data_IF_283601418831
#
_entry.id   IF_283601418831
#
_cell.length_a   1.000
_cell.length_b   1.000
_cell.length_c   1.000
_cell.angle_alpha   90.00
_cell.angle_beta   90.00
_cell.angle_gamma   90.00
#
_symmetry.space_group_name_H-M   'P 1'
#
loop_
_entity.id
_entity.type
_entity.pdbx_description
1 polymer ?
#
# COMPACT_ATOMS: atom_id res chain seq x y z
N UNK A 1 30.40 56.47 -8.29
CA UNK A 1 29.45 55.92 -9.59
C UNK A 1 29.61 54.87 -10.48
N UNK A 2 29.07 53.72 -10.11
CA UNK A 2 28.89 52.98 -11.34
C UNK A 2 27.94 52.02 -11.12
N UNK A 3 26.58 52.18 -11.48
CA UNK A 3 25.15 51.65 -11.30
C UNK A 3 25.50 49.68 -11.53
N UNK A 4 24.91 49.15 -10.93
CA UNK A 4 24.56 47.80 -11.44
C UNK A 4 23.50 48.01 -11.87
N UNK A 5 23.55 47.13 -13.09
CA UNK A 5 22.07 46.79 -14.01
C UNK A 5 20.95 46.77 -13.63
N UNK A 6 19.36 46.69 -13.97
CA UNK A 6 18.54 46.51 -13.37
C UNK A 6 17.86 45.23 -14.44
N UNK A 7 18.90 44.48 -14.95
CA UNK A 7 19.02 43.03 -15.86
C UNK A 7 19.04 41.91 -14.76
N UNK A 8 19.90 42.53 -12.88
CA UNK A 8 20.30 41.21 -12.47
C UNK A 8 18.49 41.07 -11.31
N UNK A 9 17.95 42.57 -11.18
CA UNK A 9 16.78 42.56 -10.13
C UNK A 9 15.82 41.83 -10.91
N UNK A 10 15.00 41.40 -12.01
CA UNK A 10 14.16 40.83 -12.76
C UNK A 10 14.72 38.77 -12.55
N UNK A 11 15.99 38.46 -12.72
CA UNK A 11 15.98 37.37 -12.43
C UNK A 11 15.96 36.97 -10.64
N UNK A 12 16.24 38.24 -9.37
CA UNK A 12 16.51 37.14 -8.48
C UNK A 12 14.57 37.71 -8.18
N UNK A 13 13.99 38.66 -8.79
CA UNK A 13 12.27 38.51 -8.34
C UNK A 13 11.47 37.56 -8.73
N UNK A 14 11.78 37.08 -9.62
CA UNK A 14 11.12 35.82 -10.26
C UNK A 14 11.06 34.55 -9.42
N UNK A 15 12.59 34.60 -9.18
CA UNK A 15 12.77 33.60 -8.29
C UNK A 15 12.09 32.87 -6.43
N UNK A 16 11.79 34.37 -6.60
CA UNK A 16 10.73 35.02 -5.06
C UNK A 16 9.53 34.56 -4.84
N UNK A 17 8.66 34.59 -6.38
CA UNK A 17 7.39 34.26 -6.32
C UNK A 17 7.02 32.37 -6.38
N UNK A 18 7.74 32.02 -6.41
CA UNK A 18 8.34 30.14 -6.60
C UNK A 18 8.76 29.30 -5.32
N UNK A 19 8.97 30.14 -4.46
CA UNK A 19 9.67 29.50 -3.38
C UNK A 19 9.59 29.80 -1.93
N UNK A 20 8.32 29.40 -1.70
CA UNK A 20 7.70 28.99 -0.67
C UNK A 20 8.11 27.86 0.33
N UNK A 21 9.69 27.79 0.39
CA UNK A 21 10.05 26.79 1.50
C UNK A 21 11.29 27.03 1.67
N UNK A 22 11.31 27.56 2.99
CA UNK A 22 12.98 28.19 3.78
C UNK A 22 13.68 26.72 3.68
N UNK A 23 14.81 27.17 3.43
CA UNK A 23 15.76 26.46 3.52
C UNK A 23 16.73 26.38 4.85
N UNK A 24 16.56 25.10 5.58
CA UNK A 24 16.73 24.75 6.84
C UNK A 24 18.54 24.51 6.74
N UNK A 25 19.35 24.89 7.34
CA UNK A 25 21.01 24.96 7.50
C UNK A 25 20.99 24.59 8.80
N UNK A 26 21.35 23.39 9.07
CA UNK A 26 21.62 22.83 10.48
C UNK A 26 22.39 23.05 11.31
N UNK A 27 22.11 23.79 12.65
CA UNK A 27 23.00 24.57 13.55
C UNK A 27 22.13 24.64 14.44
N UNK A 28 21.46 23.23 15.66
CA UNK A 28 20.37 23.84 16.57
C UNK A 28 20.88 24.34 17.57
N UNK A 29 20.75 25.83 17.53
CA UNK A 29 20.92 26.79 18.60
C UNK A 29 19.59 26.83 19.49
N UNK A 30 19.24 26.32 20.27
CA UNK A 30 18.25 26.59 21.18
C UNK A 30 17.80 27.57 21.39
N UNK A 31 16.44 27.93 20.69
CA UNK A 31 15.49 29.34 21.04
C UNK A 31 14.05 29.06 20.98
N UNK A 32 13.64 29.10 22.49
CA UNK A 32 12.35 28.59 22.62
C UNK A 32 11.29 29.78 22.10
N UNK A 33 10.84 29.63 20.98
CA UNK A 33 9.65 30.45 20.35
C UNK A 33 9.37 30.71 19.50
N UNK A 34 9.55 29.20 18.47
CA UNK A 34 9.01 29.41 17.05
C UNK A 34 7.93 28.31 16.91
N UNK A 35 6.84 28.25 16.72
CA UNK A 35 5.46 27.43 16.57
C UNK A 35 6.00 25.95 16.00
N UNK A 36 5.83 25.52 17.25
CA UNK A 36 5.18 23.69 17.08
C UNK A 36 3.92 23.58 16.20
N UNK A 37 4.21 24.09 14.99
CA UNK A 37 2.92 23.69 13.80
C UNK A 37 3.79 22.56 12.44
N UNK A 38 4.65 21.82 12.41
CA UNK A 38 5.29 21.24 11.32
C UNK A 38 4.76 19.63 11.66
N UNK A 39 3.73 19.20 12.00
CA UNK A 39 3.51 17.52 11.71
C UNK A 39 2.33 17.24 11.92
N UNK A 40 2.15 16.26 11.92
CA UNK A 40 0.35 15.40 11.70
C UNK A 40 -0.03 15.35 12.87
N UNK A 41 -1.19 15.42 13.14
CA UNK A 41 -1.50 15.03 14.80
C UNK A 41 -2.50 13.39 14.74
N UNK A 42 -2.66 13.01 16.12
CA UNK A 42 -2.86 11.65 16.04
C UNK A 42 -3.96 11.14 15.15
N UNK A 43 -4.84 12.16 14.62
CA UNK A 43 -6.20 11.54 13.75
C UNK A 43 -5.85 11.44 12.54
N UNK A 44 -4.91 12.23 12.16
CA UNK A 44 -4.07 12.33 10.50
C UNK A 44 -3.53 11.25 10.56
N UNK A 45 -2.49 10.75 11.41
CA UNK A 45 -1.78 9.71 11.43
C UNK A 45 -2.78 8.79 11.19
N UNK A 46 -3.55 8.69 12.44
CA UNK A 46 -4.12 7.45 11.73
C UNK A 46 -4.71 7.20 10.64
N UNK A 47 -5.89 7.97 9.69
CA UNK A 47 -5.97 8.36 8.49
C UNK A 47 -4.72 8.01 7.66
N UNK A 48 -3.65 8.20 8.04
CA UNK A 48 -2.64 8.18 6.82
C UNK A 48 -2.27 6.91 6.67
N UNK A 49 -2.04 5.98 7.91
CA UNK A 49 -1.67 4.35 8.24
C UNK A 49 -3.10 3.66 8.08
N UNK A 50 -4.53 4.12 8.48
CA UNK A 50 -5.48 3.01 7.14
C UNK A 50 -5.36 3.24 6.19
N UNK A 51 -5.18 4.42 5.54
CA UNK A 51 -5.01 4.53 4.06
C UNK A 51 -4.24 4.34 3.22
N UNK A 52 -3.25 3.93 4.08
CA UNK A 52 -1.60 3.16 3.50
C UNK A 52 -1.95 1.55 3.60
N UNK A 53 -2.75 1.54 4.45
CA UNK A 53 -3.33 -0.12 4.44
C UNK A 53 -4.41 -0.67 3.90
N UNK A 54 -5.28 0.14 3.72
CA UNK A 54 -6.76 -0.34 3.19
C UNK A 54 -6.65 0.29 1.70
N UNK A 55 -6.22 -1.04 1.14
CA UNK A 55 -5.66 -0.68 -0.35
C UNK A 55 -6.53 -1.19 -1.70
N UNK A 56 -6.23 -2.03 -2.75
CA UNK A 56 -7.05 -2.28 -3.57
C UNK A 56 -6.72 -4.08 -2.71
N UNK A 57 -6.14 -4.20 -1.85
CA UNK A 57 -5.55 -5.41 -1.20
C UNK A 57 -7.67 -6.30 -0.93
N UNK A 58 -7.90 -4.63 -0.28
CA UNK A 58 -9.51 -5.15 0.16
C UNK A 58 -10.37 -5.90 -0.66
N UNK A 59 -10.57 -6.06 -1.78
CA UNK A 59 -11.47 -6.62 -3.40
C UNK A 59 -11.27 -7.76 -2.69
N UNK A 60 -10.15 -8.40 -2.60
CA UNK A 60 -9.65 -9.83 -2.72
C UNK A 60 -10.19 -10.92 -1.40
N UNK A 61 -10.02 -9.86 -0.10
CA UNK A 61 -10.74 -10.98 0.95
C UNK A 61 -12.07 -11.57 0.79
N UNK A 62 -13.05 -11.64 0.35
CA UNK A 62 -13.88 -12.43 0.02
C UNK A 62 -13.69 -13.93 -0.82
N UNK A 63 -12.64 -13.80 -1.72
CA UNK A 63 -11.49 -14.76 -2.28
C UNK A 63 -10.75 -15.47 -1.56
N UNK A 64 -10.48 -14.71 -0.88
CA UNK A 64 -9.19 -14.81 0.81
C UNK A 64 -10.03 -15.76 1.07
N UNK A 65 -11.32 -15.47 1.95
CA UNK A 65 -12.41 -16.31 2.89
C UNK A 65 -12.45 -17.62 2.22
N UNK A 66 -13.48 -17.95 0.99
CA UNK A 66 -14.06 -19.15 0.26
C UNK A 66 -11.98 -19.71 0.27
N UNK A 67 -11.13 -19.37 -0.28
CA UNK A 67 -9.76 -19.87 -0.40
C UNK A 67 -9.34 -20.84 0.86
N UNK A 68 -9.43 -19.93 1.98
CA UNK A 68 -8.68 -20.09 3.07
C UNK A 68 -9.71 -21.06 4.12
N UNK A 69 -10.59 -22.26 3.49
CA UNK A 69 -11.17 -22.96 3.84
C UNK A 69 -12.62 -22.62 4.91
N UNK A 70 -13.45 -21.62 4.63
CA UNK A 70 -14.02 -20.60 5.60
C UNK A 70 -14.42 -19.21 6.00
N UNK A 71 -15.47 -19.07 7.02
CA UNK A 71 -15.43 -18.11 7.68
C UNK A 71 -14.27 -17.63 8.82
N UNK A 72 -14.47 -18.42 9.80
CA UNK A 72 -13.99 -18.98 11.27
C UNK A 72 -12.35 -19.17 10.85
N UNK A 73 -11.74 -19.90 10.09
CA UNK A 73 -10.69 -19.59 9.37
C UNK A 73 -9.65 -18.43 9.20
N UNK A 74 -10.43 -17.85 8.32
CA UNK A 74 -10.21 -15.98 7.70
C UNK A 74 -9.98 -15.45 8.83
N UNK A 75 -10.84 -15.42 9.64
CA UNK A 75 -10.86 -13.88 10.63
C UNK A 75 -9.73 -14.13 11.80
N UNK A 76 -9.58 -15.78 12.33
CA UNK A 76 -8.60 -16.70 13.43
C UNK A 76 -7.21 -16.24 12.93
N UNK A 77 -6.86 -16.12 11.27
CA UNK A 77 -6.01 -16.18 10.82
C UNK A 77 -5.26 -14.76 10.88
N UNK A 78 -6.79 -14.20 10.67
CA UNK A 78 -6.45 -12.48 10.26
C UNK A 78 -6.21 -11.88 11.45
N UNK A 79 -6.57 -12.08 13.07
CA UNK A 79 -6.34 -11.56 13.90
C UNK A 79 -4.77 -12.31 14.71
N UNK A 80 -4.81 -13.55 14.43
CA UNK A 80 -3.30 -13.68 14.55
C UNK A 80 -2.13 -13.02 14.25
N UNK A 81 -1.85 -12.98 12.86
CA UNK A 81 -1.28 -11.89 12.12
C UNK A 81 -1.21 -10.61 12.84
N UNK A 82 -2.69 -10.05 12.49
CA UNK A 82 -2.67 -8.85 13.37
C UNK A 82 -1.96 -7.88 14.22
N UNK A 83 -1.75 -9.25 15.10
CA UNK A 83 -0.58 -8.81 16.47
C UNK A 83 0.53 -8.95 16.13
N UNK A 84 1.31 -9.92 15.27
CA UNK A 84 2.96 -9.68 14.34
C UNK A 84 2.47 -8.31 13.82
N UNK A 85 1.56 -7.84 12.97
CA UNK A 85 1.81 -7.20 11.94
C UNK A 85 2.23 -5.14 12.89
N UNK A 86 1.20 -5.71 14.16
CA UNK A 86 1.44 -4.30 14.61
C UNK A 86 2.23 -4.36 15.75
N UNK A 87 2.74 -5.58 16.25
CA UNK A 87 3.99 -5.40 16.79
C UNK A 87 5.27 -5.37 15.65
N UNK A 88 5.11 -5.32 14.88
CA UNK A 88 6.17 -4.90 13.70
C UNK A 88 6.39 -3.82 13.51
N UNK A 89 5.04 -3.24 13.24
CA UNK A 89 5.35 -1.93 12.88
C UNK A 89 5.74 -0.61 14.05
N UNK A 90 5.45 -0.53 15.41
CA UNK A 90 6.09 -0.40 16.75
C UNK A 90 7.44 -0.71 16.55
N UNK A 91 8.00 -2.08 16.50
CA UNK A 91 8.95 -2.10 16.12
C UNK A 91 10.24 -1.51 15.18
N UNK A 92 9.29 -1.22 13.84
CA UNK A 92 9.91 -0.35 12.97
C UNK A 92 9.89 1.07 13.27
N UNK A 93 9.09 1.73 13.70
CA UNK A 93 9.09 2.75 14.66
C UNK A 93 9.78 3.05 15.95
N UNK A 94 10.06 2.51 16.83
CA UNK A 94 11.14 2.59 17.93
C UNK A 94 12.99 2.38 16.94
N UNK A 95 12.66 1.25 16.02
CA UNK A 95 13.90 1.29 15.55
C UNK A 95 14.61 2.77 14.38
N UNK A 96 13.60 3.46 14.16
CA UNK A 96 13.86 4.73 13.27
C UNK A 96 14.26 5.67 14.54
N UNK A 97 13.72 5.40 15.46
CA UNK A 97 13.75 6.34 16.87
C UNK A 97 15.11 6.61 17.50
N UNK A 98 15.44 5.47 17.84
CA UNK A 98 16.37 4.74 17.79
C UNK A 98 18.10 4.84 16.98
N UNK A 99 17.81 4.88 15.80
CA UNK A 99 18.89 4.88 14.84
C UNK A 99 18.62 6.52 14.41
N UNK A 100 17.46 7.81 15.08
CA UNK A 100 17.52 8.99 14.33
C UNK A 100 17.35 9.17 13.02
N UNK A 101 16.84 8.17 12.19
CA UNK A 101 16.35 8.38 10.92
C UNK A 101 14.98 8.42 10.49
N UNK A 102 14.61 8.47 9.42
CA UNK A 102 12.85 9.05 8.72
C UNK A 102 12.74 7.82 7.94
N UNK A 103 13.60 7.46 7.52
CA UNK A 103 13.77 6.15 6.30
C UNK A 103 13.62 4.39 6.91
N UNK A 104 13.44 3.64 6.27
CA UNK A 104 13.54 2.41 7.03
C UNK A 104 14.69 1.79 6.24
N UNK A 105 15.21 2.37 5.34
CA UNK A 105 16.38 1.46 5.03
C UNK A 105 17.67 2.30 5.31
N UNK A 106 17.09 3.43 6.12
CA UNK A 106 17.72 4.41 7.10
C UNK A 106 18.12 3.56 8.29
N UNK A 107 17.31 3.04 8.84
CA UNK A 107 17.20 2.99 10.17
C UNK A 107 17.72 1.54 10.10
N UNK A 108 17.15 0.55 9.04
CA UNK A 108 18.23 -0.79 8.70
C UNK A 108 19.74 -1.10 8.34
N UNK A 109 20.17 0.07 7.91
CA UNK A 109 21.74 0.27 7.82
C UNK A 109 22.27 1.50 8.88
N UNK A 110 21.65 1.77 9.82
CA UNK A 110 22.03 2.29 11.07
C UNK A 110 22.24 1.16 12.41
N UNK A 111 21.12 0.12 12.22
CA UNK A 111 21.47 -1.17 12.89
C UNK A 111 22.15 -2.02 12.41
N UNK A 112 22.21 -2.37 11.19
CA UNK A 112 23.08 -3.49 10.38
C UNK A 112 24.39 -3.40 9.70
N UNK A 113 24.61 -2.06 9.87
CA UNK A 113 25.68 -1.36 8.80
C UNK A 113 24.92 -0.89 7.37
N UNK A 114 26.11 -0.29 6.64
CA UNK A 114 26.22 0.36 5.32
C UNK A 114 25.57 -0.54 4.21
N UNK A 115 26.06 -1.65 4.22
CA UNK A 115 25.50 -2.75 2.73
C UNK A 115 23.83 -2.97 3.08
N UNK A 116 23.58 -3.29 4.54
CA UNK A 116 22.07 -3.34 4.45
C UNK A 116 21.22 -2.30 3.41
N UNK A 117 21.46 -1.02 3.35
CA UNK A 117 20.90 0.69 2.95
C UNK A 117 20.75 -0.45 1.91
N UNK A 118 21.39 -0.44 0.97
CA UNK A 118 21.40 -1.06 -0.83
C UNK A 118 20.25 -2.03 -0.79
N UNK A 119 20.29 -3.32 0.28
CA UNK A 119 19.68 -4.31 -0.16
C UNK A 119 18.29 -4.20 0.38
N UNK A 120 18.15 -3.18 1.72
CA UNK A 120 16.66 -2.47 1.84
C UNK A 120 16.12 -1.61 0.96
N UNK A 121 17.27 -0.83 0.51
CA UNK A 121 16.94 -0.09 -0.68
C UNK A 121 16.01 -0.17 -1.67
N UNK A 122 16.38 -1.53 -2.05
CA UNK A 122 16.17 -2.24 -3.51
C UNK A 122 15.27 -2.85 -3.36
N UNK A 123 14.49 -3.53 -2.20
CA UNK A 123 13.70 -4.54 -1.95
C UNK A 123 12.76 -3.56 -2.06
N UNK A 124 12.61 -2.07 -0.93
CA UNK A 124 11.51 -0.66 -0.63
C UNK A 124 10.97 -0.13 -2.27
N UNK A 125 12.42 -0.23 -3.02
CA UNK A 125 12.01 0.34 -4.56
C UNK A 125 11.18 -0.65 -5.15
N UNK A 126 11.53 -1.81 -5.25
CA UNK A 126 10.97 -2.89 -5.94
C UNK A 126 9.51 -2.50 -5.84
N UNK A 127 9.46 -3.12 -4.22
CA UNK A 127 7.86 -3.33 -3.39
C UNK A 127 6.98 -1.85 -4.02
N UNK A 128 7.42 -1.33 -3.96
CA UNK A 128 6.60 0.40 -3.78
C UNK A 128 6.28 0.59 -5.61
N UNK A 129 7.44 0.02 -6.53
CA UNK A 129 7.34 0.19 -7.95
C UNK A 129 6.10 -0.62 -8.26
N UNK A 130 6.12 -2.03 -7.58
CA UNK A 130 4.83 -2.85 -7.76
C UNK A 130 3.48 -2.39 -7.36
N UNK A 131 3.59 -2.43 -6.27
CA UNK A 131 2.34 -1.57 -6.09
C UNK A 131 1.56 -0.42 -6.83
N UNK A 132 3.06 0.63 -6.87
CA UNK A 132 1.94 1.77 -8.02
C UNK A 132 1.72 1.26 -9.64
N UNK A 133 2.53 0.22 -9.81
CA UNK A 133 1.65 -0.74 -11.11
C UNK A 133 0.06 -0.98 -11.07
N UNK A 134 0.13 -2.02 -9.70
CA UNK A 134 -1.23 -2.38 -9.29
C UNK A 134 -2.09 -1.23 -9.36
N UNK A 135 -2.19 -0.53 -8.13
CA UNK A 135 -2.82 1.14 -8.35
C UNK A 135 -3.43 1.22 -9.98
N UNK A 136 -2.13 1.25 -10.64
CA UNK A 136 -2.59 2.27 -12.10
C UNK A 136 -3.56 1.02 -12.49
N UNK A 137 -3.19 -0.39 -12.84
CA UNK A 137 -4.00 -1.49 -13.15
C UNK A 137 -5.49 -1.32 -13.09
N UNK A 138 -5.59 -1.46 -11.34
CA UNK A 138 -6.78 -1.37 -10.75
C UNK A 138 -7.69 0.09 -11.47
N UNK A 139 -6.89 1.18 -11.15
CA UNK A 139 -7.97 2.20 -11.76
C UNK A 139 -8.47 1.96 -13.13
N UNK A 140 -7.44 1.62 -14.24
CA UNK A 140 -8.31 1.52 -15.96
C UNK A 140 -8.95 0.22 -15.58
N UNK A 141 -9.38 -0.96 -15.21
CA UNK A 141 -10.65 -1.45 -14.70
C UNK A 141 -11.60 -1.27 -14.43
N UNK A 142 -11.49 0.14 -12.93
CA UNK A 142 -12.88 0.78 -12.70
C UNK A 142 -13.28 1.64 -13.44
N UNK A 143 -12.50 2.64 -14.33
CA UNK A 143 -12.80 3.29 -15.24
C UNK A 143 -13.95 2.55 -16.88
N UNK A 144 -12.84 1.62 -17.03
CA UNK A 144 -13.70 0.49 -18.15
C UNK A 144 -14.92 -0.04 -17.68
N UNK A 145 -15.31 -0.45 -16.52
CA UNK A 145 -16.46 -1.07 -15.99
C UNK A 145 -17.34 0.90 -15.93
N UNK A 146 -16.89 1.62 -15.40
CA UNK A 146 -17.80 3.21 -15.53
C UNK A 146 -18.47 3.12 -16.60
N UNK A 147 -17.26 2.87 -17.65
CA UNK A 147 -17.50 3.13 -19.12
C UNK A 147 -18.64 2.16 -19.66
N UNK A 148 -18.89 1.37 -19.69
CA UNK A 148 -19.05 -0.41 -20.07
C UNK A 148 -20.77 -0.27 -19.25
N UNK A 149 -20.69 0.08 -18.23
CA UNK A 149 -21.89 0.73 -17.15
C UNK A 149 -22.95 1.93 -18.15
N UNK A 150 -22.05 3.17 -18.46
CA UNK A 150 -22.76 4.18 -18.95
C UNK A 150 -22.95 4.21 -19.89
N UNK A 151 -22.35 4.02 -21.23
CA UNK A 151 -22.29 3.92 -22.54
C UNK A 151 -22.43 2.35 -23.40
N UNK A 152 -22.29 1.47 -22.62
CA UNK A 152 -22.51 0.34 -23.03
C UNK A 152 -21.09 -0.40 -23.49
N UNK A 153 -21.29 -1.70 -24.13
CA UNK A 153 -19.99 -2.07 -24.38
C UNK A 153 -19.16 -1.40 -25.68
N UNK A 154 -19.88 -0.77 -26.20
CA UNK A 154 -19.14 -0.22 -27.53
C UNK A 154 -18.59 0.96 -27.39
N UNK A 155 -18.68 1.34 -26.05
CA UNK A 155 -17.28 2.72 -25.37
C UNK A 155 -15.99 2.50 -26.21
N UNK A 156 -15.44 1.15 -26.58
CA UNK A 156 -14.32 1.03 -26.87
C UNK A 156 -14.21 1.51 -28.20
N UNK A 157 -15.08 1.86 -29.15
CA UNK A 157 -14.80 2.33 -30.60
C UNK A 157 -14.20 3.90 -30.30
N UNK A 158 -14.81 4.61 -29.00
CA UNK A 158 -14.27 5.99 -29.24
C UNK A 158 -12.73 6.07 -28.33
N UNK A 159 -12.35 6.85 -29.13
CA UNK A 159 -10.62 6.88 -28.41
C UNK A 159 -10.08 7.24 -27.26
N UNK A 160 -11.37 8.42 -26.35
CA UNK A 160 -11.05 9.23 -25.77
C UNK A 160 -11.98 8.31 -24.00
N UNK A 161 -12.12 7.36 -24.50
CA UNK A 161 -13.25 6.38 -23.62
C UNK A 161 -12.19 5.22 -23.13
N UNK A 162 -11.19 5.13 -24.35
CA UNK A 162 -10.16 3.89 -24.44
C UNK A 162 -9.26 3.51 -22.84
N UNK A 163 -9.03 2.40 -22.78
CA UNK A 163 -8.20 2.67 -21.47
C UNK A 163 -7.09 2.93 -21.33
N UNK A 164 -5.98 2.95 -22.55
CA UNK A 164 -4.53 3.80 -22.21
C UNK A 164 -4.96 5.20 -22.09
N UNK A 165 -5.78 5.67 -22.83
CA UNK A 165 -5.79 7.25 -22.83
C UNK A 165 -6.79 7.63 -21.37
N UNK A 166 -7.78 6.93 -21.16
CA UNK A 166 -8.03 7.40 -19.66
C UNK A 166 -7.47 7.24 -18.41
N UNK A 167 -6.54 6.04 -18.16
CA UNK A 167 -5.94 5.60 -17.34
C UNK A 167 -4.80 6.53 -17.05
N UNK A 168 -4.27 7.07 -18.32
CA UNK A 168 -3.36 8.42 -18.62
C UNK A 168 -3.50 9.79 -17.91
N UNK A 169 -4.71 9.55 -18.58
CA UNK A 169 -5.44 11.29 -18.17
C UNK A 169 -5.80 11.37 -16.89
N UNK A 170 -6.44 10.12 -16.41
CA UNK A 170 -6.69 10.28 -14.56
C UNK A 170 -5.40 10.31 -14.02
N UNK A 171 -4.79 9.44 -14.41
CA UNK A 171 -3.42 9.35 -13.46
C UNK A 171 -2.22 10.53 -13.48
N UNK A 172 -2.32 11.07 -14.59
CA UNK A 172 -2.10 12.88 -15.23
C UNK A 172 -2.52 13.67 -13.99
N UNK A 173 -3.81 13.63 -13.91
CA UNK A 173 -4.70 14.97 -13.27
C UNK A 173 -4.23 14.54 -11.37
N UNK A 174 -4.43 13.46 -11.41
CA UNK A 174 -4.90 13.21 -9.99
C UNK A 174 -3.59 12.57 -9.22
N UNK A 175 -2.90 12.13 -9.99
CA UNK A 175 -2.09 10.89 -8.87
C UNK A 175 -0.41 12.01 -9.38
N UNK A 176 -0.39 12.82 -10.47
CA UNK A 176 0.90 13.28 -10.48
C UNK A 176 0.86 14.55 -9.70
N UNK A 177 -0.08 15.29 -9.57
CA UNK A 177 0.22 16.53 -8.93
C UNK A 177 0.25 16.29 -7.48
N UNK A 178 -0.16 15.42 -6.72
CA UNK A 178 -0.35 14.88 -5.68
C UNK A 178 1.50 14.14 -5.47
N UNK A 179 2.00 13.72 -6.15
CA UNK A 179 3.30 12.74 -6.23
C UNK A 179 4.13 13.58 -5.94
N UNK A 180 3.85 14.51 -6.57
CA UNK A 180 5.15 15.86 -6.22
C UNK A 180 5.07 16.60 -4.85
N UNK A 181 3.96 16.09 -3.81
CA UNK A 181 4.41 16.94 -2.21
C UNK A 181 6.02 16.18 -1.59
N UNK A 182 5.99 17.09 -1.21
CA UNK A 182 7.93 16.93 -0.34
C UNK A 182 7.39 16.05 0.67
N UNK A 183 6.38 16.19 1.58
CA UNK A 183 6.17 16.23 2.69
C UNK A 183 5.38 15.08 2.92
N UNK A 184 5.02 13.61 3.77
CA UNK A 184 4.35 12.77 3.89
C UNK A 184 3.32 13.29 4.62
N UNK A 185 3.08 14.90 5.41
CA UNK A 185 2.24 15.42 6.38
C UNK A 185 1.10 15.61 5.51
N UNK A 186 1.24 16.27 4.23
CA UNK A 186 0.42 16.94 3.21
C UNK A 186 -0.34 16.42 2.43
N UNK A 187 0.26 15.00 2.38
CA UNK A 187 -0.50 13.61 1.87
C UNK A 187 -2.07 13.49 2.83
N UNK A 188 -2.12 13.84 4.16
CA UNK A 188 -2.98 13.79 5.77
C UNK A 188 -4.09 13.92 5.02
N UNK A 189 -4.62 14.40 3.98
CA UNK A 189 -5.84 15.15 3.57
C UNK A 189 -6.73 14.62 2.45
N UNK A 190 -5.56 13.91 1.47
CA UNK A 190 -5.91 13.04 0.83
C UNK A 190 -6.10 11.68 1.06
N UNK A 191 -5.65 11.73 2.42
CA UNK A 191 -5.63 10.02 3.05
C UNK A 191 -7.12 9.80 3.79
N UNK A 192 -7.45 10.78 4.05
CA UNK A 192 -8.77 10.97 4.48
C UNK A 192 -9.70 11.22 3.42
N UNK A 193 -9.35 11.64 2.56
CA UNK A 193 -10.96 11.48 1.46
C UNK A 193 -10.66 9.84 1.01
N UNK A 194 -9.68 9.54 1.00
CA UNK A 194 -9.20 7.40 0.92
C UNK A 194 -10.16 6.65 1.94
N UNK A 195 -10.08 7.10 2.93
CA UNK A 195 -10.59 6.60 3.93
C UNK A 195 -12.11 6.52 4.23
N UNK A 196 -12.78 8.31 3.60
CA UNK A 196 -14.47 8.18 3.34
C UNK A 196 -14.65 7.56 2.15
N UNK A 197 -13.94 7.16 1.07
CA UNK A 197 -14.05 6.41 -0.17
C UNK A 197 -14.67 4.76 0.00
N UNK A 198 -13.26 4.23 1.00
CA UNK A 198 -13.17 3.00 1.18
C UNK A 198 -14.43 2.70 2.11
N UNK A 199 -14.89 3.35 3.09
CA UNK A 199 -16.18 3.04 4.03
C UNK A 199 -17.31 3.21 3.13
N UNK A 200 -17.23 3.45 1.82
CA UNK A 200 -18.57 3.77 1.20
C UNK A 200 -18.75 2.37 0.28
N UNK A 201 -17.24 2.04 -0.17
CA UNK A 201 -16.77 0.78 -0.52
C UNK A 201 -17.60 -0.68 0.25
N UNK A 202 -17.40 -0.26 1.48
CA UNK A 202 -17.68 -1.44 2.53
C UNK A 202 -19.23 -1.44 3.13
N UNK A 203 -19.73 -0.03 2.89
CA UNK A 203 -20.97 -0.19 3.04
C UNK A 203 -21.74 -0.76 1.85
N UNK A 204 -21.42 -0.39 0.50
CA UNK A 204 -21.74 -1.03 -0.85
C UNK A 204 -22.08 -2.57 -0.19
N UNK A 205 -21.28 -3.20 -0.28
CA UNK A 205 -20.66 -4.44 -0.27
C UNK A 205 -21.79 -5.15 0.68
N UNK A 206 -22.21 -4.75 1.94
CA UNK A 206 -23.15 -5.11 3.25
C UNK A 206 -24.49 -4.75 2.28
N UNK A 207 -24.73 -3.71 1.69
CA UNK A 207 -25.77 -3.06 1.23
C UNK A 207 -26.11 -4.50 0.25
N UNK A 208 -25.94 -5.07 -0.69
CA UNK A 208 -25.53 -5.63 -1.67
C UNK A 208 -25.91 -7.08 -1.63
N UNK A 209 -25.10 -7.27 -0.30
CA UNK A 209 -25.50 -8.58 0.50
C UNK A 209 -26.30 -8.86 1.19
N UNK A 210 -27.38 -7.78 1.35
CA UNK A 210 -28.81 -7.99 2.60
C UNK A 210 -29.43 -8.04 1.50
N UNK A 211 -29.52 -7.17 -0.01
CA UNK A 211 -30.46 -7.05 -1.10
C UNK A 211 -29.90 -8.73 -1.66
N UNK A 212 -29.16 -9.54 -1.76
CA UNK A 212 -29.25 -10.99 -2.04
C UNK A 212 -29.75 -11.88 -0.98
N UNK A 213 -29.65 -11.73 0.23
CA UNK A 213 -30.23 -12.14 0.98
C UNK A 213 -31.95 -12.67 0.94
N UNK A 214 -32.37 -11.74 0.01
CA UNK A 214 -34.05 -12.27 -0.52
C UNK A 214 -34.17 -13.80 -1.31
N UNK A 215 -32.88 -13.85 -1.85
CA UNK A 215 -32.62 -15.47 -2.40
C UNK A 215 -32.20 -16.47 -1.13
N UNK A 216 -32.20 -17.72 -1.30
CA UNK A 216 -32.36 -18.44 -0.84
C UNK A 216 -30.40 -18.41 -0.04
N UNK A 217 -29.85 -18.44 0.70
CA UNK A 217 -28.50 -18.24 1.30
C UNK A 217 -27.29 -19.42 0.48
N UNK A 218 -26.42 -18.98 -0.04
CA UNK A 218 -25.56 -19.32 -0.52
C UNK A 218 -24.77 -20.64 0.64
N UNK A 219 -24.52 -21.74 0.31
CA UNK A 219 -23.26 -22.46 1.38
C UNK A 219 -22.24 -21.64 1.09
N UNK A 220 -21.52 -21.42 2.37
CA UNK A 220 -20.19 -20.98 2.98
C UNK A 220 -19.29 -22.06 3.67
N UNK A 221 -17.84 -22.26 3.50
CA UNK A 221 -17.13 -22.83 4.72
C UNK A 221 -17.10 -21.91 5.50
N UNK A 222 -17.19 -22.73 7.10
CA UNK A 222 -16.79 -22.07 8.26
C UNK A 222 -15.14 -22.58 8.90
N UNK A 223 -15.55 -23.89 8.61
CA UNK A 223 -13.80 -24.29 8.60
C UNK A 223 -13.41 -25.29 7.55
N UNK A 224 -11.92 -25.21 7.69
CA UNK A 224 -11.21 -25.76 6.31
C UNK A 224 -11.53 -27.14 6.51
N UNK A 225 -11.75 -27.60 4.86
CA UNK A 225 -11.88 -29.60 4.97
C UNK A 225 -10.48 -29.55 4.94
N UNK A 226 -9.40 -29.05 4.67
CA UNK A 226 -7.81 -29.68 4.90
C UNK A 226 -6.85 -27.93 5.33
N UNK A 227 -6.35 -28.47 6.35
CA UNK A 227 -5.65 -27.88 6.87
C UNK A 227 -4.59 -26.98 6.40
N UNK A 228 -3.98 -27.07 5.53
CA UNK A 228 -3.29 -26.50 4.48
C UNK A 228 -3.71 -25.47 3.95
N UNK A 229 -5.28 -25.56 3.49
CA UNK A 229 -5.90 -24.31 2.72
C UNK A 229 -5.64 -22.98 3.90
N UNK A 230 -5.68 -22.96 5.07
CA UNK A 230 -5.34 -22.18 5.66
C UNK A 230 -4.02 -21.17 5.54
N UNK A 231 -2.96 -21.75 4.40
CA UNK A 231 -2.11 -21.35 4.23
C UNK A 231 -2.25 -20.22 2.64
N UNK A 232 -3.64 -20.61 2.24
CA UNK A 232 -3.52 -19.39 1.06
C UNK A 232 -4.24 -18.12 1.32
N UNK A 233 -4.44 -18.34 2.39
CA UNK A 233 -4.88 -16.61 3.36
C UNK A 233 -3.47 -15.83 3.22
N UNK A 234 -2.53 -16.51 3.47
CA UNK A 234 -1.62 -15.70 4.40
C UNK A 234 -0.51 -14.75 3.16
N UNK A 235 -0.52 -14.46 1.84
CA UNK A 235 -0.13 -13.70 0.76
C UNK A 235 -1.09 -12.73 0.92
N UNK A 236 -2.52 -13.03 0.86
CA UNK A 236 -3.57 -11.59 0.52
C UNK A 236 -3.25 -11.21 2.11
N UNK A 237 -3.75 -11.75 3.35
CA UNK A 237 -3.29 -10.88 4.91
C UNK A 237 -1.89 -9.97 4.57
N UNK A 238 -0.86 -10.59 4.29
CA UNK A 238 0.71 -9.71 4.22
C UNK A 238 0.33 -8.91 3.06
N UNK A 239 -0.06 -8.91 1.60
CA UNK A 239 -0.20 -8.12 1.10
C UNK A 239 -1.06 -6.97 1.58
N UNK A 240 -2.44 -7.22 1.81
CA UNK A 240 -3.27 -6.39 2.25
C UNK A 240 -3.03 -5.34 3.16
N UNK A 241 -2.24 -6.01 4.42
CA UNK A 241 -1.83 -5.56 5.79
C UNK A 241 -0.30 -4.58 5.91
N UNK A 242 0.13 -4.51 4.64
CA UNK A 242 1.75 -4.06 4.27
C UNK A 242 1.76 -2.17 4.72
N UNK A 243 1.59 -2.01 5.21
CA UNK A 243 2.28 -0.34 5.82
C UNK A 243 3.26 -0.22 6.23
N UNK A 244 4.64 -1.54 6.56
CA UNK A 244 5.47 -1.42 7.20
C UNK A 244 6.78 -0.40 6.71
N UNK A 245 6.61 -0.61 5.38
CA UNK A 245 7.43 0.98 4.50
C UNK A 245 7.45 2.28 4.99
N UNK A 246 6.11 2.26 5.26
CA UNK A 246 5.26 3.67 5.14
C UNK A 246 5.24 4.45 7.09
N UNK A 247 6.18 3.30 8.04
CA UNK A 247 5.93 3.00 9.26
C UNK A 247 7.09 4.54 10.30
N UNK A 248 7.92 4.58 9.31
CA UNK A 248 9.24 4.94 10.01
C UNK A 248 8.67 6.64 9.36
N UNK A 249 8.84 6.72 7.98
CA UNK A 249 8.23 8.30 7.65
C UNK A 249 6.96 8.36 8.60
N UNK A 250 6.08 7.84 8.82
CA UNK A 250 4.52 8.10 9.09
C UNK A 250 5.01 8.57 10.43
N UNK A 251 5.64 7.74 11.30
CA UNK A 251 6.22 8.16 12.77
C UNK A 251 6.76 9.60 12.67
N UNK A 252 8.37 9.96 11.52
CA UNK A 252 8.84 10.83 11.17
C UNK A 252 7.63 12.44 11.63
N UNK A 253 6.58 12.30 11.01
CA UNK A 253 5.44 13.30 10.39
C UNK A 253 5.02 13.28 11.91
N UNK A 254 4.83 12.80 12.61
CA UNK A 254 3.99 12.89 14.36
C UNK A 254 4.29 14.11 14.98
N UNK A 255 3.48 14.83 14.99
CA UNK A 255 3.16 16.23 15.67
C UNK A 255 4.38 16.34 17.25
N UNK A 256 4.03 14.78 17.56
CA UNK A 256 4.06 14.56 18.92
C UNK A 256 4.53 13.48 18.89
N UNK A 257 6.24 13.29 18.26
CA UNK A 257 7.08 12.13 18.53
C UNK A 257 7.25 11.24 19.57
N UNK A 258 6.28 10.33 19.52
CA UNK A 258 6.39 9.56 21.28
C UNK A 258 6.02 8.34 20.42
N UNK A 259 6.71 7.24 20.57
CA UNK A 259 6.46 5.65 20.25
C UNK A 259 4.87 5.13 21.13
N UNK A 260 4.72 5.50 22.44
CA UNK A 260 3.20 5.30 22.99
C UNK A 260 2.53 5.98 22.73
N UNK A 261 2.15 7.00 21.60
CA UNK A 261 1.30 8.27 21.19
C UNK A 261 1.03 7.24 19.67
N UNK A 262 2.55 6.80 19.00
CA UNK A 262 2.39 5.78 17.36
C UNK A 262 1.62 4.23 17.70
N UNK A 263 1.91 3.96 18.79
CA UNK A 263 1.67 2.49 19.25
C UNK A 263 -0.25 2.81 19.24
N UNK A 264 -0.45 3.60 19.72
CA UNK A 264 -2.02 4.03 20.09
C UNK A 264 -2.11 4.18 18.55
N UNK A 265 -1.92 5.03 17.91
CA UNK A 265 -2.56 5.29 16.35
C UNK A 265 -2.21 4.03 15.55
N UNK A 266 -1.43 3.31 15.70
CA UNK A 266 -1.08 2.56 15.04
C UNK A 266 -2.10 1.15 15.42
N UNK A 267 -2.52 0.95 16.45
CA UNK A 267 -3.22 -0.07 17.02
C UNK A 267 -4.56 0.22 16.59
N UNK A 268 -5.16 1.72 16.86
CA UNK A 268 -6.24 2.10 16.41
C UNK A 268 -6.38 1.51 15.12
N UNK A 269 -5.40 2.12 13.68
CA UNK A 269 -5.24 1.85 12.51
C UNK A 269 -6.07 0.65 12.11
N UNK A 270 -4.94 -0.11 12.92
CA UNK A 270 -5.08 -1.94 12.56
C UNK A 270 -6.34 -2.41 12.90
N UNK A 271 -6.93 -2.36 14.20
CA UNK A 271 -8.42 -2.12 14.40
C UNK A 271 -9.06 -1.80 13.38
N UNK A 272 -9.53 -0.49 13.10
CA UNK A 272 -9.86 -0.14 12.18
C UNK A 272 -10.12 -1.47 10.64
N UNK A 273 -8.73 -1.55 10.17
CA UNK A 273 -8.70 -2.00 8.87
C UNK A 273 -8.95 -3.77 9.39
N UNK A 274 -9.25 -4.07 10.30
CA UNK A 274 -9.58 -5.35 11.19
C UNK A 274 -10.99 -5.63 10.51
N UNK A 275 -12.24 -4.32 11.41
CA UNK A 275 -13.16 -4.70 11.04
C UNK A 275 -13.87 -4.84 9.62
N UNK A 276 -12.86 -3.46 8.60
CA UNK A 276 -13.51 -3.43 7.38
C UNK A 276 -13.07 -4.32 6.55
N UNK A 277 -11.67 -5.46 6.73
CA UNK A 277 -11.55 -6.34 6.14
C UNK A 277 -12.22 -7.56 6.13
N UNK A 278 -12.94 -7.77 7.41
CA UNK A 278 -13.66 -8.76 7.93
C UNK A 278 -15.09 -8.80 7.26
N UNK A 279 -15.19 -7.33 7.74
CA UNK A 279 -17.17 -6.96 7.19
C UNK A 279 -16.92 -7.58 5.21
N UNK A 280 -16.23 -7.07 4.58
CA UNK A 280 -15.81 -7.06 3.56
C UNK A 280 -15.67 -8.86 2.70
N UNK A 281 -14.87 -9.64 3.92
CA UNK A 281 -14.88 -10.68 3.27
C UNK A 281 -15.66 -11.37 4.07
N UNK A 282 -16.17 -11.69 4.65
CA UNK A 282 -17.74 -11.79 5.28
C UNK A 282 -19.23 -11.82 4.21
N UNK A 283 -19.40 -10.52 3.91
CA UNK A 283 -20.55 -10.14 3.01
C UNK A 283 -20.40 -10.35 1.71
N UNK A 284 -19.18 -9.99 1.45
CA UNK A 284 -19.00 -10.96 -0.42
C UNK A 284 -18.50 -12.24 -0.08
N UNK A 285 -18.17 -13.15 0.76
CA UNK A 285 -18.21 -14.21 0.59
C UNK A 285 -19.62 -15.09 0.77
N UNK A 286 -20.69 -14.38 1.40
CA UNK A 286 -21.82 -14.77 1.72
C UNK A 286 -22.88 -14.58 0.08
N UNK A 287 -22.25 -13.18 -0.44
CA UNK A 287 -22.80 -12.64 -1.44
C UNK A 287 -22.83 -13.73 -2.80
N UNK A 288 -21.54 -14.37 -3.12
CA UNK A 288 -21.01 -15.56 -3.93
C UNK A 288 -20.93 -16.80 -3.53
N UNK A 289 -21.00 -17.17 -2.45
CA UNK A 289 -20.54 -18.87 -2.48
C UNK A 289 -19.78 -19.61 -2.28
N UNK A 290 -19.58 -20.40 -2.19
CA UNK A 290 -18.34 -21.77 -2.52
C UNK A 290 -18.15 -21.37 -3.87
N UNK A 291 -16.47 -21.53 -3.89
CA UNK A 291 -15.87 -21.77 -5.05
C UNK A 291 -16.36 -20.65 -6.71
N UNK A 292 -17.11 -19.61 -6.33
CA UNK A 292 -17.29 -18.65 -7.03
C UNK A 292 -17.26 -17.15 -6.56
N UNK A 293 -16.57 -17.04 -5.43
CA UNK A 293 -16.13 -15.55 -4.89
C UNK A 293 -14.95 -15.21 -6.43
N UNK A 294 -15.08 -13.74 -6.90
CA UNK A 294 -14.08 -13.19 -7.79
C UNK A 294 -12.90 -12.81 -7.09
N UNK A 295 -11.86 -12.82 -8.00
CA UNK A 295 -10.63 -11.89 -7.19
C UNK A 295 -10.73 -10.68 -7.01
N UNK A 296 -12.38 -9.48 -8.04
CA UNK A 296 -12.23 -8.32 -7.52
C UNK A 296 -13.71 -8.69 -7.20
N UNK A 297 -14.00 -9.03 -5.66
CA UNK A 297 -15.03 -8.46 -5.23
C UNK A 297 -16.10 -7.39 -6.60
N UNK A 298 -16.11 -6.34 -6.95
CA UNK A 298 -16.27 -5.91 -7.77
C UNK A 298 -16.87 -6.11 -8.28
N UNK A 299 -15.90 -6.88 -9.72
CA UNK A 299 -16.16 -7.61 -10.27
C UNK A 299 -17.54 -8.33 -10.48
N UNK A 300 -17.76 -9.03 -9.72
CA UNK A 300 -18.32 -10.31 -9.46
C UNK A 300 -20.23 -9.62 -9.29
N UNK A 301 -20.44 -7.88 -9.18
CA UNK A 301 -21.32 -7.47 -9.18
C UNK A 301 -22.30 -7.21 -10.48
N UNK A 302 -22.96 -8.00 -11.04
CA UNK A 302 -23.60 -7.85 -12.28
C UNK A 302 -24.82 -6.55 -12.72
N UNK A 303 -25.09 -5.92 -11.33
CA UNK A 303 -26.04 -4.17 -11.54
C UNK A 303 -25.53 -3.39 -12.16
N UNK A 304 -26.09 -2.81 -12.61
CA UNK A 304 -25.81 -1.67 -13.65
C UNK A 304 -26.64 0.00 -12.71
N UNK A 305 -26.76 -0.74 -10.97
CA UNK A 305 -27.03 0.67 -10.60
C UNK A 305 -25.92 1.88 -10.32
N UNK A 306 -26.56 2.80 -9.91
CA UNK A 306 -25.86 4.10 -9.64
C UNK A 306 -24.88 3.92 -8.42
N UNK A 307 -25.31 3.62 -7.65
CA UNK A 307 -24.86 3.18 -6.79
C UNK A 307 -23.20 2.30 -5.95
N UNK A 308 -23.21 0.98 -7.02
CA UNK A 308 -22.07 -0.11 -7.27
C UNK A 308 -21.32 1.34 -8.34
N UNK A 309 -21.82 2.18 -9.62
CA UNK A 309 -21.12 2.75 -10.41
C UNK A 309 -20.19 4.12 -9.39
N UNK A 310 -21.35 4.50 -8.21
CA UNK A 310 -20.16 5.64 -7.49
C UNK A 310 -18.86 4.07 -6.33
N UNK A 311 -19.39 3.20 -6.14
CA UNK A 311 -18.19 2.73 -5.58
C UNK A 311 -17.11 2.14 -6.22
N UNK A 312 -17.84 2.15 -7.74
CA UNK A 312 -16.26 1.90 -8.41
C UNK A 312 -15.48 3.15 -8.87
N UNK A 313 -16.16 4.21 -8.87
CA UNK A 313 -15.47 5.54 -8.88
C UNK A 313 -14.80 5.67 -7.75
N UNK A 314 -15.46 5.30 -6.55
CA UNK A 314 -14.41 5.68 -4.60
C UNK A 314 -13.21 4.78 -4.89
N UNK A 315 -12.99 3.40 -5.21
CA UNK A 315 -12.07 3.02 -5.50
C UNK A 315 -10.72 3.60 -6.33
N UNK A 316 -11.52 3.76 -7.37
CA UNK A 316 -10.72 4.99 -8.52
C UNK A 316 -9.96 5.88 -7.60
N UNK A 317 -10.77 6.64 -6.77
CA UNK A 317 -10.15 7.93 -6.00
C UNK A 317 -9.39 7.26 -4.42
N UNK A 318 -9.86 6.23 -4.16
CA UNK A 318 -9.12 5.51 -3.27
C UNK A 318 -7.48 5.03 -3.49
N UNK A 319 -7.46 4.75 -5.13
CA UNK A 319 -6.04 4.64 -5.56
C UNK A 319 -5.12 5.67 -5.88
N UNK A 320 -5.95 6.68 -6.53
CA UNK A 320 -5.20 8.19 -6.42
C UNK A 320 -4.38 8.85 -4.83
N UNK A 321 -5.65 8.42 -3.96
CA UNK A 321 -4.91 9.19 -2.85
C UNK A 321 -3.92 7.98 -2.09
N UNK A 322 -3.99 7.17 -2.28
CA UNK A 322 -2.98 5.68 -1.83
C UNK A 322 -1.52 5.69 -2.79
N UNK A 323 -1.13 6.26 -3.99
CA UNK A 323 0.14 5.92 -4.95
C UNK A 323 0.84 6.68 -4.14
N UNK A 324 0.46 8.07 -4.21
CA UNK A 324 1.41 9.30 -3.72
C UNK A 324 2.17 8.76 -2.32
N UNK A 325 1.74 8.22 -1.96
CA UNK A 325 2.51 7.50 -0.29
C UNK A 325 3.13 6.37 -0.71
N UNK A 326 3.30 5.56 -1.56
CA UNK A 326 3.69 4.34 -1.47
C UNK A 326 5.16 4.95 -2.85
N UNK A 327 4.83 5.93 -3.92
CA UNK A 327 5.74 6.49 -4.59
C UNK A 327 6.64 7.25 -3.61
N UNK A 328 6.32 7.72 -2.91
CA UNK A 328 7.08 8.69 -1.85
C UNK A 328 8.09 7.74 -1.22
N UNK A 329 8.19 7.00 -0.92
CA UNK A 329 8.87 5.99 0.31
C UNK A 329 9.58 5.12 -0.84
N UNK A 330 9.42 4.91 -2.14
CA UNK A 330 10.04 4.05 -3.61
C UNK A 330 10.81 5.14 -3.83
N UNK A 331 10.86 6.53 -4.09
CA UNK A 331 11.78 7.59 -4.52
C UNK A 331 12.37 7.85 -3.56
N UNK A 332 12.32 8.08 -2.01
CA UNK A 332 13.25 7.72 -0.93
C UNK A 332 14.28 6.76 -0.81
N UNK A 333 13.30 5.81 -1.41
CA UNK A 333 14.58 4.30 -1.11
C UNK A 333 15.46 4.32 -2.25
N UNK A 334 15.13 4.93 -3.62
CA UNK A 334 16.03 5.42 -4.77
C UNK A 334 17.33 6.05 -4.71
N UNK A 335 16.78 7.71 -4.11
CA UNK A 335 17.69 8.57 -3.25
C UNK A 335 18.68 7.92 -2.70
N UNK A 336 17.86 7.32 -1.79
CA UNK A 336 19.15 6.96 -0.38
C UNK A 336 20.35 5.69 -1.27
N UNK A 337 19.91 5.27 -2.90
CA UNK A 337 21.22 4.51 -2.68
C UNK A 337 22.22 5.31 -4.10
N UNK A 338 21.59 6.47 -4.13
CA UNK A 338 22.54 7.05 -5.31
C UNK A 338 23.53 8.55 -4.17
N UNK A 339 22.96 8.67 -2.59
CA UNK A 339 23.52 9.07 -1.89
C UNK A 339 22.87 10.70 -1.11
N UNK A 340 23.45 11.04 -0.15
CA UNK A 340 22.13 12.01 0.25
C UNK A 340 22.56 13.37 -0.07
N UNK A 341 23.62 13.61 -0.62
CA UNK A 341 23.83 14.73 -1.70
C UNK A 341 22.90 14.88 -2.93
N UNK A 342 22.45 13.93 -3.10
CA UNK A 342 21.18 14.00 -4.53
C UNK A 342 19.77 14.59 -3.94
N UNK A 343 19.47 14.15 -2.77
CA UNK A 343 18.09 14.21 -2.32
C UNK A 343 17.68 16.09 -2.14
N UNK A 344 18.55 16.97 -1.86
CA UNK A 344 18.47 18.23 -2.04
C UNK A 344 18.31 18.89 -3.48
N UNK A 345 18.08 17.66 -4.40
CA UNK A 345 17.83 18.67 -5.39
C UNK A 345 16.37 18.59 -6.00
N UNK A 346 15.63 19.82 -6.20
CA UNK A 346 14.64 19.88 -6.87
C UNK A 346 14.34 18.76 -8.03
N UNK A 347 14.81 19.04 -9.01
CA UNK A 347 15.34 18.57 -10.55
C UNK A 347 15.82 17.20 -10.51
N UNK A 348 16.50 16.74 -9.53
CA UNK A 348 16.31 15.06 -9.41
C UNK A 348 15.37 14.08 -8.72
N UNK A 349 14.78 15.19 -7.77
CA UNK A 349 13.54 14.02 -7.28
C UNK A 349 12.27 14.39 -8.16
N UNK A 350 12.06 15.55 -8.83
CA UNK A 350 11.24 16.01 -9.60
C UNK A 350 11.24 14.67 -11.00
N UNK A 351 12.75 14.62 -11.98
CA UNK A 351 13.14 13.24 -12.80
C UNK A 351 12.63 12.10 -12.50
N UNK A 352 13.27 11.63 -11.14
CA UNK A 352 12.81 10.76 -10.75
C UNK A 352 10.77 10.04 -10.60
N UNK A 353 10.71 11.40 -10.10
CA UNK A 353 8.99 10.74 -10.22
C UNK A 353 8.67 10.70 -11.54
N UNK A 354 9.00 11.22 -12.03
CA UNK A 354 8.34 11.54 -13.80
C UNK A 354 8.70 10.23 -14.32
N UNK A 355 9.92 9.73 -14.04
CA UNK A 355 10.90 8.67 -14.88
C UNK A 355 9.92 7.49 -13.53
N UNK A 356 9.66 7.14 -12.82
CA UNK A 356 8.69 6.03 -12.27
C UNK A 356 7.69 6.37 -12.44
N UNK A 357 6.54 7.59 -12.52
CA UNK A 357 5.48 7.40 -13.00
C UNK A 357 5.28 6.99 -14.50
N UNK A 358 5.82 7.43 -15.43
CA UNK A 358 5.60 7.22 -16.98
C UNK A 358 6.18 5.35 -16.88
N UNK A 359 7.28 4.24 -16.26
CA UNK A 359 7.27 3.35 -16.25
C UNK A 359 6.54 2.65 -16.00
N UNK A 360 5.86 2.94 -14.81
CA UNK A 360 4.92 2.18 -13.80
C UNK A 360 3.26 2.19 -14.65
N UNK A 361 3.32 3.39 -15.44
CA UNK A 361 2.04 4.08 -16.38
C UNK A 361 1.90 3.38 -17.53
N UNK A 362 3.55 3.22 -18.49
CA UNK A 362 3.54 1.79 -19.36
C UNK A 362 3.73 0.48 -19.11
N UNK A 363 4.00 0.05 -18.09
CA UNK A 363 4.05 -1.47 -17.84
C UNK A 363 2.62 -1.63 -17.37
N UNK A 364 1.72 -0.42 -16.65
CA UNK A 364 0.29 -0.57 -16.21
C UNK A 364 -0.63 -1.13 -17.68
N UNK A 365 -0.61 -0.13 -18.59
CA UNK A 365 -1.03 -0.21 -19.96
C UNK A 365 -0.51 -1.51 -20.32
N UNK A 366 0.56 -2.15 -20.60
CA UNK A 366 0.92 -3.65 -20.99
C UNK A 366 0.25 -4.48 -20.38
N UNK A 367 0.61 -4.21 -19.15
CA UNK A 367 -0.20 -5.80 -18.51
C UNK A 367 -1.49 -6.06 -18.39
N UNK A 368 -2.26 -7.05 -19.11
CA UNK A 368 -3.46 -7.27 -18.55
C UNK A 368 -4.30 -7.57 -17.28
N UNK A 369 -3.53 -8.32 -16.64
CA UNK A 369 -3.62 -8.75 -15.23
C UNK A 369 -2.89 -8.21 -14.14
N UNK A 370 -3.59 -7.87 -12.66
CA UNK A 370 -3.01 -7.56 -11.89
C UNK A 370 -2.81 -8.64 -10.69
N UNK A 371 -2.81 -10.08 -10.85
CA UNK A 371 -2.84 -11.27 -9.96
C UNK A 371 -1.46 -11.40 -9.59
N UNK A 372 -1.06 -11.68 -11.20
CA UNK A 372 0.69 -11.88 -11.05
C UNK A 372 1.56 -11.42 -10.24
N UNK A 373 1.38 -9.58 -10.26
CA UNK A 373 1.94 -8.96 -9.76
C UNK A 373 1.55 -8.93 -8.39
N UNK A 374 0.34 -8.45 -7.81
CA UNK A 374 0.24 -8.97 -6.52
C UNK A 374 1.02 -10.10 -5.56
N UNK A 375 0.52 -11.54 -6.17
CA UNK A 375 1.31 -12.78 -5.77
C UNK A 375 2.94 -12.84 -5.19
N UNK A 376 3.37 -12.31 -6.23
CA UNK A 376 5.27 -11.36 -6.45
C UNK A 376 5.16 -10.87 -5.40
N UNK A 377 4.08 -9.84 -5.04
CA UNK A 377 4.21 -9.18 -4.37
C UNK A 377 4.38 -9.02 -2.47
N UNK A 378 3.35 -10.25 -2.59
CA UNK A 378 2.66 -10.81 -1.55
C UNK A 378 4.06 -11.32 -0.43
N UNK A 379 5.39 -12.25 -1.41
CA UNK A 379 6.08 -13.18 -0.79
C UNK A 379 7.32 -11.55 -0.16
N UNK A 380 7.27 -10.21 -0.86
CA UNK A 380 8.52 -9.38 -0.50
C UNK A 380 7.44 -8.77 0.82
N UNK A 381 5.84 -8.35 0.77
CA UNK A 381 5.35 -8.11 1.75
C UNK A 381 5.80 -8.84 2.90
N UNK A 382 5.89 -9.98 2.97
CA UNK A 382 5.79 -11.14 3.75
C UNK A 382 7.35 -10.55 4.75
N UNK A 383 8.60 -10.28 4.20
CA UNK A 383 9.74 -9.91 4.27
C UNK A 383 9.87 -8.55 5.02
N UNK A 384 8.56 -7.90 4.61
CA UNK A 384 8.25 -6.27 5.22
C UNK A 384 8.00 -6.51 6.62
N UNK A 385 6.90 -7.49 6.71
CA UNK A 385 6.09 -7.95 7.85
C UNK A 385 6.48 -8.32 8.97
N UNK A 386 7.81 -9.45 8.70
CA UNK A 386 8.54 -10.17 9.60
C UNK A 386 9.98 -10.04 9.52
N UNK A 387 10.89 -10.47 8.37
CA UNK A 387 12.16 -10.52 8.46
C UNK A 387 12.56 -9.68 8.77
N UNK A 388 12.36 -8.04 7.89
CA UNK A 388 13.11 -7.21 7.84
C UNK A 388 13.03 -6.72 9.92
N UNK A 389 11.52 -6.35 10.33
CA UNK A 389 11.67 -5.64 11.81
C UNK A 389 12.14 -6.91 12.75
N UNK A 390 12.57 -7.85 12.59
CA UNK A 390 13.08 -9.09 12.80
C UNK A 390 14.48 -9.09 13.54
N UNK A 391 14.95 -8.83 12.33
CA UNK A 391 16.28 -8.52 12.09
C UNK A 391 16.88 -7.22 12.84
N UNK A 392 15.96 -6.29 12.94
CA UNK A 392 15.91 -4.75 13.19
C UNK A 392 15.85 -4.97 15.08
N UNK A 393 14.72 -5.78 15.17
CA UNK A 393 14.62 -5.96 17.12
C UNK A 393 16.14 -6.74 17.73
N UNK A 394 16.21 -7.82 16.83
CA UNK A 394 17.37 -8.64 17.22
C UNK A 394 19.03 -7.39 17.37
N UNK A 395 18.99 -6.94 16.21
CA UNK A 395 20.17 -5.79 16.20
C UNK A 395 19.85 -4.44 17.22
N UNK A 396 18.93 -4.24 16.88
CA UNK A 396 18.42 -3.08 18.19
C UNK A 396 18.58 -3.67 19.43
N UNK A 397 18.28 -4.97 19.88
CA UNK A 397 18.62 -5.16 21.51
C UNK A 397 19.90 -5.61 21.80
N UNK A 398 20.73 -6.37 20.79
CA UNK A 398 22.22 -6.57 20.99
C UNK A 398 22.76 -5.51 20.83
N UNK A 399 22.91 -4.55 20.25
CA UNK A 399 23.47 -2.98 20.36
C UNK A 399 23.34 -1.89 21.47
N UNK A 400 21.88 -2.75 22.66
CA UNK A 400 21.69 -1.90 24.01
C UNK A 400 22.47 -2.68 25.03
N UNK A 401 22.44 -3.95 25.12
CA UNK A 401 23.03 -4.95 25.67
C UNK A 401 23.21 -6.18 24.74
N UNK A 402 24.65 -5.75 24.36
CA UNK A 402 25.48 -7.26 23.77
C UNK A 402 26.08 -8.39 24.82
N UNK A 403 26.15 -8.15 26.07
CA UNK A 403 26.21 -9.39 26.65
C UNK A 403 24.66 -10.44 27.43
N UNK A 404 23.49 -9.53 26.97
CA UNK A 404 22.67 -10.52 27.51
C UNK A 404 21.97 -10.26 28.83
N UNK A 405 22.81 -9.20 29.78
CA UNK A 405 22.64 -9.47 30.86
C UNK A 405 21.01 -8.99 31.49
N UNK A 406 20.24 -8.44 30.78
CA UNK A 406 19.04 -8.68 31.36
C UNK A 406 18.01 -9.80 30.49
N UNK A 407 17.43 -10.73 31.47
CA UNK A 407 16.27 -11.83 30.95
C UNK A 407 15.13 -11.53 29.64
N UNK A 408 15.11 -9.50 30.32
CA UNK A 408 13.89 -9.21 29.39
C UNK A 408 14.33 -9.33 27.80
N UNK A 409 15.81 -8.89 27.69
CA UNK A 409 16.31 -8.62 26.08
C UNK A 409 16.81 -9.82 25.42
N UNK A 410 17.41 -11.11 26.67
CA UNK A 410 17.02 -12.47 25.94
C UNK A 410 15.70 -12.86 25.61
N UNK A 411 14.81 -12.54 26.06
CA UNK A 411 13.40 -12.72 25.46
C UNK A 411 12.90 -12.21 24.60
N UNK A 412 13.36 -10.76 24.19
CA UNK A 412 13.47 -10.06 22.74
C UNK A 412 14.16 -10.53 21.45
N UNK A 413 15.29 -11.22 22.14
CA UNK A 413 16.15 -11.88 21.07
C UNK A 413 15.49 -12.98 20.73
N UNK A 414 14.79 -13.71 21.50
CA UNK A 414 14.07 -15.18 21.41
C UNK A 414 12.98 -14.49 20.30
N UNK A 415 11.98 -13.61 20.73
CA UNK A 415 11.15 -13.21 19.75
C UNK A 415 11.62 -12.60 18.71
N UNK A 416 13.12 -12.09 18.66
CA UNK A 416 13.22 -11.61 17.54
C UNK A 416 13.58 -12.96 16.40
N UNK A 417 14.52 -13.94 16.85
CA UNK A 417 14.13 -14.92 16.09
C UNK A 417 13.23 -15.47 15.57
N UNK A 418 12.48 -15.82 16.29
CA UNK A 418 10.86 -16.28 16.24
C UNK A 418 10.22 -15.90 15.19
N UNK A 419 10.31 -14.60 15.35
CA UNK A 419 9.59 -13.85 14.45
C UNK A 419 10.24 -13.62 13.16
N UNK A 420 11.88 -13.28 12.56
CA UNK A 420 12.62 -13.61 11.44
C UNK A 420 12.31 -15.15 10.56
N UNK A 421 12.64 -16.29 11.83
CA UNK A 421 12.37 -17.92 11.36
C UNK A 421 10.89 -17.45 10.56
N UNK A 422 9.67 -17.32 11.55
CA UNK A 422 8.40 -17.68 10.83
C UNK A 422 8.09 -16.49 9.47
N UNK A 423 8.85 -15.21 9.73
CA UNK A 423 9.02 -14.90 8.36
C UNK A 423 9.34 -15.34 7.26
N UNK A 424 10.50 -16.21 7.36
CA UNK A 424 10.93 -16.39 6.60
C UNK A 424 10.87 -18.05 5.79
N UNK A 425 9.75 -18.67 6.79
CA UNK A 425 9.13 -19.39 6.14
C UNK A 425 7.84 -19.32 5.66
N UNK A 426 6.65 -17.81 5.96
CA UNK A 426 6.10 -17.36 5.40
C UNK A 426 6.34 -16.95 4.06
N UNK A 427 7.51 -15.99 3.47
CA UNK A 427 8.58 -15.64 2.46
C UNK A 427 7.83 -16.96 1.52
N UNK A 428 8.80 -17.77 1.75
CA UNK A 428 9.31 -19.13 1.35
C UNK A 428 7.72 -19.50 0.73
N UNK A 429 6.29 -19.68 1.66
CA UNK A 429 4.90 -20.56 1.05
C UNK A 429 4.77 -19.63 0.24
N UNK A 430 4.63 -17.99 0.40
CA UNK A 430 3.64 -17.14 -0.18
C UNK A 430 4.79 -17.45 -2.22
N UNK A 431 5.99 -16.77 -1.88
CA UNK A 431 7.15 -17.55 -2.82
C UNK A 431 6.51 -18.51 -3.47
N UNK A 432 6.78 -19.91 -3.00
CA UNK A 432 6.36 -21.21 -3.84
C UNK A 432 4.55 -21.04 -4.51
N UNK A 433 3.51 -20.48 -3.61
CA UNK A 433 2.75 -19.85 -4.48
C UNK A 433 2.26 -19.37 -5.55
N UNK A 434 3.36 -17.90 -5.29
CA UNK A 434 3.14 -17.29 -6.45
C UNK A 434 3.95 -17.81 -7.66
N UNK A 435 4.84 -18.98 -7.60
CA UNK A 435 5.37 -19.36 -8.55
C UNK A 435 4.55 -21.35 -9.46
N UNK A 436 3.57 -20.95 -8.46
CA UNK A 436 3.03 -22.24 -8.67
C UNK A 436 1.49 -21.66 -9.38
N UNK A 437 1.21 -20.14 -9.13
CA UNK A 437 0.25 -19.70 -10.39
C UNK A 437 0.78 -18.89 -11.58
N UNK A 438 1.81 -18.56 -11.53
CA UNK A 438 2.68 -18.00 -12.60
C UNK A 438 2.63 -19.45 -13.39
N UNK A 439 3.15 -20.36 -13.27
CA UNK A 439 3.37 -21.85 -13.86
C UNK A 439 1.94 -22.20 -14.44
N UNK A 440 1.31 -22.29 -14.20
CA UNK A 440 -0.28 -22.05 -14.41
C UNK A 440 -0.67 -21.80 -15.60
N UNK A 441 -0.56 -20.05 -15.09
CA UNK A 441 -0.61 -19.01 -16.29
C UNK A 441 0.14 -19.20 -17.76
N UNK A 442 1.22 -20.01 -17.46
CA UNK A 442 2.05 -19.93 -18.47
C UNK A 442 1.86 -21.65 -19.28
N UNK A 443 0.83 -22.23 -18.72
CA UNK A 443 0.64 -23.75 -19.27
C UNK A 443 -0.82 -23.52 -19.63
N UNK A 444 -1.64 -22.54 -19.59
CA UNK A 444 -3.18 -22.54 -20.09
C UNK A 444 -2.79 -20.96 -21.16
N UNK A 445 -2.46 -20.86 -22.22
CA UNK A 445 -1.89 -19.95 -23.08
C UNK A 445 -3.87 -19.90 -23.60
N UNK A 446 -4.43 -18.25 -23.82
CA UNK A 446 -4.03 -16.93 -22.95
C UNK A 446 -5.01 -16.82 -21.82
N UNK A 447 -4.56 -16.21 -21.17
CA UNK A 447 -5.16 -15.27 -20.16
C UNK A 447 -6.46 -16.02 -20.12
N UNK A 448 -7.45 -17.36 -19.17
CA UNK A 448 -8.28 -17.85 -18.89
C UNK A 448 -9.03 -16.30 -18.13
N UNK A 449 -8.97 -15.45 -18.62
CA UNK A 449 -10.02 -14.32 -17.74
C UNK A 449 -10.96 -14.38 -16.89
N UNK A 450 -11.08 -13.83 -16.11
CA UNK A 450 -11.86 -13.61 -15.16
C UNK A 450 -13.20 -13.67 -15.72
N UNK A 451 -14.06 -14.59 -14.63
CA UNK A 451 -15.71 -15.51 -15.38
C UNK A 451 -16.64 -14.31 -16.20
N UNK A 452 -16.32 -12.86 -16.25
CA UNK A 452 -16.95 -11.82 -16.77
C UNK A 452 -15.85 -11.69 -18.82
N UNK A 453 -15.03 -12.17 -18.59
CA UNK A 453 -14.29 -11.58 -19.94
C UNK A 453 -14.12 -12.85 -20.91
N UNK A 454 -14.53 -14.07 -20.24
CA UNK A 454 -14.57 -14.99 -21.09
C UNK A 454 -15.82 -14.94 -22.27
N UNK A 455 -17.25 -14.21 -21.86
CA UNK A 455 -18.45 -14.01 -22.06
C UNK A 455 -18.26 -12.82 -23.18
N UNK A 456 -17.22 -11.90 -22.88
CA UNK A 456 -17.16 -10.45 -23.38
C UNK A 456 -15.96 -10.68 -24.18
N UNK A 457 -15.27 -11.51 -24.13
CA UNK A 457 -13.96 -11.49 -24.94
C UNK A 457 -13.32 -11.82 -26.54
N UNK A 458 -14.65 -12.10 -26.92
CA UNK A 458 -15.17 -12.14 -27.87
C UNK A 458 -15.70 -10.62 -28.82
N UNK A 459 -16.15 -9.93 -28.21
CA UNK A 459 -16.75 -8.78 -28.67
C UNK A 459 -16.52 -7.41 -28.24
N UNK A 460 -15.54 -7.10 -27.16
CA UNK A 460 -15.16 -5.96 -26.74
C UNK A 460 -13.93 -4.94 -27.70
N UNK A 461 -13.26 -5.62 -28.51
CA UNK A 461 -13.03 -4.75 -30.02
C UNK A 461 -12.31 -5.28 -30.54
N UNK A 462 -12.77 -5.81 -32.12
CA UNK A 462 -12.03 -6.20 -33.24
C UNK A 462 -12.07 -4.64 -34.20
#
# INVERSE_FOLDING_TARGET
>A
MNYPSEEEDNIIQNDIVLSTAAVENSTRESNPGRRQTAGTGSLGTIFLMVNATLGAGLLNFPEAFDKSGGVATAIIAQLFFLVFITATLVILANCGDVTNTTTMQGAFAGLCGPNSLFFCGICVAIYSFGCCITFLIVIGDQFDRVFATLYGLDYCHTWYLARPFITCLSSALFILPLSFFKRLDALNYASSIGCVTILYVVWLIVYESFENYKLPAKPMHIWPEEPLQVLQIVPIICFAYQSHMTAIPTYACMKDRQIGKFTLCATISMIVCFFAYSIVGYFGYATFGIGKVPSDILQGYTDKSTTLTIAIVAIAVKNFTTYPIVLYCGRDAILSLFGRDVDCKFSIRFTITIIWYALSLVIAILVPDIGPVINIMGSLSAAFIFVFPGICLLQSTLYKDPLLHLNKDRFLVFVAIFITALGAFVCGVVFVEALQDLQTMSLDQPAKVTGFKAELGSSLCQ
#
